data_IF_223867421330
#
_entry.id   IF_223867421330
#
_cell.length_a   1.000
_cell.length_b   1.000
_cell.length_c   1.000
_cell.angle_alpha   90.00
_cell.angle_beta   90.00
_cell.angle_gamma   90.00
#
_symmetry.space_group_name_H-M   'P 1'
#
loop_
_entity.id
_entity.type
_entity.pdbx_description
1 polymer ?
#
# COMPACT_ATOMS: atom_id res chain seq x y z
N UNK A 1 14.42 -6.84 -15.46
CA UNK A 1 14.07 -7.99 -15.10
C UNK A 1 15.26 -8.74 -16.21
N UNK A 2 15.14 -8.76 -17.29
CA UNK A 2 15.79 -9.46 -18.21
C UNK A 2 17.65 -9.25 -17.82
N UNK A 3 17.79 -7.93 -17.88
CA UNK A 3 19.33 -7.71 -17.20
C UNK A 3 19.58 -8.15 -16.05
N UNK A 4 18.95 -8.34 -15.01
CA UNK A 4 18.98 -8.72 -13.96
C UNK A 4 19.07 -10.12 -14.20
N UNK A 5 18.50 -10.94 -14.33
CA UNK A 5 18.31 -12.16 -14.54
C UNK A 5 19.36 -12.49 -15.42
N UNK A 6 20.33 -11.96 -16.35
CA UNK A 6 21.37 -12.17 -17.13
C UNK A 6 22.50 -12.13 -16.47
N UNK A 7 22.49 -11.22 -15.57
CA UNK A 7 23.82 -10.36 -14.53
C UNK A 7 23.73 -11.64 -13.31
N UNK A 8 22.83 -12.06 -12.80
CA UNK A 8 22.17 -13.23 -11.43
C UNK A 8 22.98 -14.35 -12.27
N UNK A 9 22.70 -14.45 -13.49
CA UNK A 9 22.47 -16.17 -13.73
C UNK A 9 21.30 -17.56 -13.68
N UNK A 10 20.02 -16.36 -13.02
CA UNK A 10 19.02 -16.72 -12.34
C UNK A 10 17.87 -17.53 -13.15
N UNK A 11 17.01 -18.05 -12.96
CA UNK A 11 15.73 -17.94 -14.06
C UNK A 11 15.18 -16.97 -13.80
N UNK A 12 14.36 -15.86 -14.72
CA UNK A 12 13.96 -14.68 -14.60
C UNK A 12 12.68 -14.37 -13.08
N UNK A 13 11.66 -16.05 -13.23
CA UNK A 13 10.89 -15.71 -12.41
C UNK A 13 11.51 -15.62 -10.87
N UNK A 14 12.70 -16.08 -10.77
CA UNK A 14 13.21 -16.42 -9.05
C UNK A 14 13.48 -15.10 -8.87
N UNK A 15 14.31 -14.09 -10.10
CA UNK A 15 14.48 -12.83 -10.04
C UNK A 15 13.54 -12.26 -9.58
N UNK A 16 12.28 -12.06 -10.51
CA UNK A 16 11.51 -11.19 -10.26
C UNK A 16 11.23 -11.54 -8.69
N UNK A 17 10.35 -12.85 -8.36
CA UNK A 17 10.04 -13.07 -7.09
C UNK A 17 10.98 -12.34 -5.89
N UNK A 18 12.15 -12.27 -5.84
CA UNK A 18 13.19 -11.73 -5.42
C UNK A 18 12.82 -10.02 -5.60
N UNK A 19 13.00 -9.45 -6.55
CA UNK A 19 12.82 -8.19 -6.64
C UNK A 19 11.26 -7.77 -5.88
N UNK A 20 10.30 -8.49 -6.28
CA UNK A 20 9.42 -8.13 -5.14
C UNK A 20 9.28 -8.28 -4.03
N UNK A 21 9.90 -8.94 -3.41
CA UNK A 21 10.25 -9.27 -1.72
C UNK A 21 11.22 -8.12 -1.19
N UNK A 22 12.37 -7.68 -2.10
CA UNK A 22 12.94 -6.61 -1.57
C UNK A 22 12.30 -5.28 -1.63
N UNK A 23 11.41 -5.19 -2.88
CA UNK A 23 10.14 -4.38 -2.84
C UNK A 23 9.36 -4.20 -1.62
N UNK A 24 9.06 -5.20 -1.37
CA UNK A 24 8.14 -5.52 0.05
C UNK A 24 9.13 -5.00 1.02
N UNK A 25 10.06 -5.17 1.72
CA UNK A 25 10.76 -5.16 2.34
C UNK A 25 11.48 -3.59 2.38
N UNK A 26 12.05 -2.99 1.61
CA UNK A 26 12.46 -1.36 1.43
C UNK A 26 12.24 -0.92 1.05
N UNK A 27 10.09 -0.61 0.25
CA UNK A 27 9.05 -0.18 0.23
C UNK A 27 7.98 0.27 0.98
N UNK A 28 7.95 -1.06 1.08
CA UNK A 28 6.45 -1.45 2.35
C UNK A 28 6.44 -1.52 3.43
N UNK A 29 7.64 -2.20 3.85
CA UNK A 29 7.69 -2.34 5.04
C UNK A 29 8.02 -0.89 5.97
N UNK A 30 8.70 0.27 5.39
CA UNK A 30 8.50 1.38 5.71
C UNK A 30 7.81 2.03 6.37
N UNK A 31 6.56 2.14 4.95
CA UNK A 31 5.31 3.34 5.18
C UNK A 31 4.01 2.04 6.45
N UNK A 32 4.35 0.64 6.13
CA UNK A 32 3.47 -0.03 7.80
C UNK A 32 4.25 0.49 9.07
N UNK A 33 5.75 0.63 9.25
CA UNK A 33 6.15 1.19 10.30
C UNK A 33 6.09 2.76 10.41
N UNK A 34 5.63 3.80 9.77
CA UNK A 34 5.11 4.67 9.73
C UNK A 34 3.88 5.08 9.88
N UNK A 35 3.21 4.00 9.58
CA UNK A 35 1.87 4.38 10.15
C UNK A 35 1.42 3.71 11.68
N UNK A 36 2.32 2.38 11.98
CA UNK A 36 2.03 1.57 13.16
C UNK A 36 3.01 2.76 14.40
N UNK A 37 3.82 3.72 14.12
CA UNK A 37 4.80 3.92 15.22
C UNK A 37 4.32 5.63 15.69
N UNK A 38 3.63 5.95 14.23
CA UNK A 38 3.37 7.75 13.93
C UNK A 38 2.12 7.92 13.89
N UNK A 39 1.28 6.91 13.77
CA UNK A 39 -0.08 6.91 13.44
C UNK A 39 -0.58 7.60 11.49
N UNK A 40 0.90 8.24 11.05
CA UNK A 40 0.56 8.51 9.51
C UNK A 40 0.54 7.44 8.58
N UNK A 41 -0.60 7.57 7.26
CA UNK A 41 -0.84 6.51 7.07
C UNK A 41 -0.80 7.71 5.47
N UNK A 42 0.12 6.57 4.96
CA UNK A 42 0.38 7.73 3.38
C UNK A 42 -0.07 7.08 2.57
N UNK A 43 -0.78 8.05 1.02
CA UNK A 43 -1.45 7.62 -0.23
C UNK A 43 -0.61 7.42 -0.93
N UNK A 44 0.01 5.88 -0.47
CA UNK A 44 1.27 5.76 -1.28
C UNK A 44 1.17 4.23 -2.85
N UNK A 45 0.11 5.33 -3.24
CA UNK A 45 -0.14 4.37 -4.73
C UNK A 45 0.92 4.29 -5.52
N UNK A 46 0.87 3.71 -6.62
CA UNK A 46 2.25 3.54 -7.68
C UNK A 46 2.57 5.07 -7.81
N UNK A 47 1.45 6.06 -8.36
CA UNK A 47 2.33 7.50 -8.85
C UNK A 47 2.81 8.19 -7.58
N UNK A 48 2.59 8.10 -6.47
CA UNK A 48 3.29 8.71 -5.13
C UNK A 48 4.47 8.26 -4.91
N UNK A 49 4.92 6.83 -5.47
CA UNK A 49 6.01 5.84 -4.73
C UNK A 49 7.06 5.57 -6.18
N UNK A 50 8.32 6.00 -5.62
CA UNK A 50 9.66 6.20 -6.15
C UNK A 50 10.42 5.50 -6.06
N UNK A 51 10.82 4.00 -6.43
CA UNK A 51 11.79 2.69 -5.88
C UNK A 51 12.65 3.51 -6.55
N UNK A 52 13.99 3.30 -5.32
CA UNK A 52 15.10 3.41 -5.76
C UNK A 52 15.75 2.12 -6.06
N UNK A 53 16.58 2.08 -7.01
CA UNK A 53 17.09 1.28 -7.13
C UNK A 53 18.84 1.20 -6.98
N UNK A 54 19.26 0.00 -6.63
CA UNK A 54 21.02 0.08 -6.94
C UNK A 54 21.42 0.32 -8.01
N UNK A 55 22.80 0.08 -8.72
CA UNK A 55 23.42 0.23 -9.79
C UNK A 55 22.58 -0.92 -10.48
N UNK A 56 22.47 -2.26 -9.79
CA UNK A 56 21.97 -3.50 -10.54
C UNK A 56 20.63 -3.60 -10.81
N UNK A 57 20.04 -2.58 -10.57
CA UNK A 57 18.23 -2.68 -10.72
C UNK A 57 17.56 -3.45 -9.56
N UNK A 58 18.11 -3.65 -8.13
CA UNK A 58 17.77 -4.02 -7.01
C UNK A 58 16.84 -3.04 -6.43
N UNK A 59 15.68 -2.77 -5.75
CA UNK A 59 15.21 -1.96 -4.79
C UNK A 59 15.86 -2.08 -3.75
N UNK A 60 16.29 -0.87 -3.24
CA UNK A 60 16.85 -0.34 -2.02
C UNK A 60 16.38 0.58 -1.33
N UNK A 61 15.59 0.91 -1.48
CA UNK A 61 14.67 1.83 -0.74
C UNK A 61 13.42 2.57 -1.55
N UNK A 62 12.81 3.64 -0.65
CA UNK A 62 11.58 3.76 -1.33
C UNK A 62 11.43 5.43 -1.09
N UNK A 63 10.83 6.39 -1.56
CA UNK A 63 10.95 7.89 -1.95
C UNK A 63 9.15 8.05 -2.13
N UNK A 64 8.76 8.57 -0.94
CA UNK A 64 7.02 9.47 -1.34
C UNK A 64 7.14 10.65 -1.46
N UNK A 65 6.49 11.12 -2.29
CA UNK A 65 5.65 12.20 -2.77
C UNK A 65 4.62 12.69 -2.21
N UNK A 66 4.44 13.45 -2.86
CA UNK A 66 2.85 14.57 -3.08
C UNK A 66 2.53 14.75 -1.40
N UNK A 67 2.95 15.78 -0.89
CA UNK A 67 2.24 16.83 0.53
C UNK A 67 1.16 16.60 0.99
N UNK A 68 0.04 16.46 -0.31
CA UNK A 68 -1.46 16.68 0.20
C UNK A 68 -2.30 14.83 0.09
N UNK A 69 -1.40 14.15 -0.11
CA UNK A 69 -1.95 13.08 0.25
C UNK A 69 -1.64 12.17 1.41
N UNK A 70 -1.56 12.40 2.48
CA UNK A 70 -1.65 11.61 3.72
C UNK A 70 -2.33 11.69 5.06
N UNK A 71 -2.67 10.84 5.75
CA UNK A 71 -3.57 11.40 6.91
C UNK A 71 -2.90 10.86 8.27
N UNK A 72 -3.56 11.65 9.29
CA UNK A 72 -3.14 11.14 10.68
C UNK A 72 -4.32 10.41 11.34
N UNK A 73 -4.22 9.64 11.98
CA UNK A 73 -5.14 9.29 12.96
C UNK A 73 -5.37 9.51 14.00
N UNK A 74 -6.94 9.89 14.22
CA UNK A 74 -7.23 10.46 15.11
C UNK A 74 -6.60 9.32 16.58
N UNK A 75 -7.03 8.35 16.84
CA UNK A 75 -5.88 7.63 17.69
C UNK A 75 -4.61 8.27 18.32
N UNK A 76 -3.77 8.82 16.89
CA UNK A 76 -2.61 9.10 17.26
C UNK A 76 -2.47 10.58 17.89
N UNK A 77 -3.22 11.40 17.45
CA UNK A 77 -3.52 12.97 17.75
C UNK A 77 -2.35 13.26 18.64
N UNK A 78 -2.72 13.03 20.18
CA UNK A 78 -2.28 13.33 21.51
C UNK A 78 -0.61 13.46 21.20
N UNK A 79 -0.46 12.21 20.85
CA UNK A 79 1.17 11.80 20.39
C UNK A 79 1.84 12.76 18.83
N UNK A 80 1.01 13.26 18.31
CA UNK A 80 1.63 13.67 17.26
C UNK A 80 1.23 15.80 17.87
N UNK A 81 0.72 15.88 18.30
CA UNK A 81 0.72 17.16 19.15
C UNK A 81 1.86 17.30 19.72
N UNK A 82 1.91 16.57 20.57
CA UNK A 82 3.04 16.53 21.57
C UNK A 82 4.82 16.44 20.88
N UNK A 83 4.69 16.01 19.58
CA UNK A 83 5.98 15.91 18.72
C UNK A 83 5.71 17.54 17.81
N UNK A 84 4.62 17.74 17.35
CA UNK A 84 4.52 19.00 16.67
C UNK A 84 3.40 19.78 16.99
N UNK A 85 3.18 20.96 17.69
CA UNK A 85 2.22 21.27 18.41
C UNK A 85 1.50 22.28 16.92
N UNK A 86 0.24 22.16 16.64
CA UNK A 86 -0.55 22.54 15.67
C UNK A 86 -0.73 21.40 14.84
N UNK A 87 0.08 20.55 14.61
CA UNK A 87 -0.04 19.48 13.08
C UNK A 87 -1.29 19.23 12.85
N UNK A 88 -1.50 19.58 11.66
CA UNK A 88 -2.63 18.79 11.59
C UNK A 88 -4.02 19.85 11.15
N UNK A 89 -3.61 21.22 12.13
CA UNK A 89 -5.11 22.58 12.11
C UNK A 89 -4.95 22.98 11.26
N UNK A 90 -3.95 23.36 9.99
CA UNK A 90 -4.66 24.12 8.66
C UNK A 90 -5.15 23.04 7.70
N UNK A 91 -4.57 22.17 7.43
CA UNK A 91 -4.61 20.83 6.53
C UNK A 91 -5.65 20.22 6.82
N UNK A 92 -6.75 20.05 7.94
CA UNK A 92 -7.28 19.02 8.69
C UNK A 92 -7.01 17.46 8.19
N UNK A 93 -6.21 17.29 8.77
CA UNK A 93 -5.77 15.58 8.01
C UNK A 93 -5.58 14.80 9.15
N UNK A 94 -5.99 15.33 10.31
CA UNK A 94 -7.23 14.10 11.12
C UNK A 94 -8.32 13.09 10.92
N UNK A 95 -8.29 12.08 10.43
CA UNK A 95 -9.36 11.45 9.96
C UNK A 95 -9.48 10.34 11.23
N UNK A 96 -10.82 9.50 11.17
CA UNK A 96 -10.97 8.41 11.77
C UNK A 96 -10.27 7.06 11.61
N UNK A 97 -9.86 6.57 12.34
CA UNK A 97 -8.99 5.57 12.04
C UNK A 97 -9.58 4.12 11.44
N UNK A 98 -10.87 4.26 11.49
CA UNK A 98 -11.81 3.63 10.16
C UNK A 98 -11.98 3.85 8.40
N UNK A 99 -11.76 4.99 8.67
CA UNK A 99 -11.29 6.41 7.41
C UNK A 99 -10.07 5.61 7.07
N UNK A 100 -8.85 5.75 7.47
CA UNK A 100 -7.37 5.44 7.22
C UNK A 100 -7.48 4.57 7.19
N UNK A 101 -7.84 3.27 7.87
CA UNK A 101 -7.85 2.16 7.58
C UNK A 101 -8.51 1.23 5.81
N UNK A 102 -9.45 2.10 5.52
CA UNK A 102 -10.25 1.96 3.97
C UNK A 102 -9.24 2.71 2.85
N UNK A 103 -8.38 4.11 3.15
CA UNK A 103 -8.44 4.46 2.23
C UNK A 103 -6.62 3.75 2.08
N UNK A 104 -6.39 3.35 3.24
CA UNK A 104 -4.62 3.38 3.51
C UNK A 104 -4.47 1.51 3.06
N UNK A 105 -5.63 0.54 3.23
CA UNK A 105 -5.58 -0.59 2.22
C UNK A 105 -6.30 -0.10 0.70
N UNK A 106 -6.81 0.44 0.67
CA UNK A 106 -6.74 0.72 -0.51
C UNK A 106 -5.69 1.27 -1.57
N UNK A 107 -4.76 2.45 -0.94
CA UNK A 107 -3.51 2.96 -1.68
C UNK A 107 -2.74 2.22 -1.46
N UNK A 108 -2.00 1.35 -0.30
CA UNK A 108 -0.96 0.90 -0.60
C UNK A 108 -1.34 -0.81 -0.88
N UNK A 109 -2.29 -1.14 -0.31
CA UNK A 109 -2.88 -2.64 -0.50
C UNK A 109 -2.87 -3.06 -1.93
N UNK A 110 -4.28 -2.22 -2.08
CA UNK A 110 -4.52 -2.58 -4.07
C UNK A 110 -4.22 -2.19 -4.31
N UNK A 111 -4.17 -0.47 -5.01
CA UNK A 111 -3.63 0.32 -5.78
C UNK A 111 -2.03 0.05 -6.14
N UNK A 112 -1.37 0.21 -4.99
CA UNK A 112 0.39 -0.58 -5.12
C UNK A 112 0.66 -1.88 -4.99
N UNK A 113 0.19 -2.49 -3.82
CA UNK A 113 1.23 -3.83 -4.10
C UNK A 113 0.32 -4.95 -4.31
N UNK A 114 -1.04 -4.87 -4.76
CA UNK A 114 -1.60 -6.05 -6.21
C UNK A 114 -1.63 -5.12 -7.01
N UNK A 115 -1.34 -4.28 -7.34
CA UNK A 115 -1.18 -3.43 -8.98
C UNK A 115 0.01 -4.04 -9.29
N UNK A 116 1.41 -4.18 -8.74
CA UNK A 116 2.11 -4.88 -8.84
C UNK A 116 2.35 -6.62 -9.06
N UNK A 117 1.39 -6.91 -8.66
CA UNK A 117 1.60 -8.45 -8.61
C UNK A 117 0.82 -8.85 -10.11
N UNK A 118 0.09 -7.92 -10.12
CA UNK A 118 -1.32 -7.80 -11.36
C UNK A 118 0.38 -7.43 -12.58
N UNK A 119 0.87 -6.45 -12.19
CA UNK A 119 1.73 -6.16 -13.29
C UNK A 119 2.89 -7.19 -13.56
N UNK A 120 3.09 -7.96 -12.95
CA UNK A 120 4.67 -8.77 -13.08
C UNK A 120 3.61 -10.36 -13.95
N UNK A 121 2.44 -10.73 -13.45
CA UNK A 121 1.91 -11.69 -13.72
C UNK A 121 1.51 -11.14 -15.35
N UNK A 122 0.92 -10.24 -15.81
CA UNK A 122 0.55 -9.61 -16.94
C UNK A 122 1.83 -9.97 -18.08
N UNK A 123 2.57 -9.29 -17.13
CA UNK A 123 4.13 -9.57 -18.24
C UNK A 123 4.84 -10.84 -18.22
N UNK A 124 4.30 -12.06 -17.85
CA UNK A 124 4.44 -13.03 -17.44
C UNK A 124 6.06 -13.22 -16.44
N UNK A 125 6.27 -12.32 -15.96
CA UNK A 125 7.07 -12.40 -15.36
C UNK A 125 8.03 -13.39 -13.88
N UNK A 126 6.77 -13.78 -13.23
CA UNK A 126 6.40 -14.42 -12.34
C UNK A 126 4.99 -14.54 -12.26
N UNK A 127 4.73 -15.62 -11.84
CA UNK A 127 2.95 -16.62 -11.10
C UNK A 127 2.83 -15.38 -10.17
N UNK A 128 1.38 -14.81 -10.48
CA UNK A 128 0.46 -13.85 -9.20
C UNK A 128 0.72 -14.66 -8.20
N UNK A 129 0.07 -16.25 -7.53
CA UNK A 129 -0.01 -17.12 -6.90
C UNK A 129 1.33 -17.28 -5.88
N UNK A 130 2.33 -16.99 -6.85
CA UNK A 130 3.91 -17.17 -5.66
C UNK A 130 3.82 -15.74 -5.15
N UNK A 131 3.79 -15.08 -6.44
CA UNK A 131 3.84 -13.35 -5.77
C UNK A 131 2.69 -13.07 -4.12
N UNK A 132 1.49 -13.41 -4.24
CA UNK A 132 0.52 -13.56 -3.30
C UNK A 132 1.04 -14.40 -2.11
N UNK A 133 1.27 -15.25 -2.20
CA UNK A 133 1.63 -16.47 -1.46
C UNK A 133 2.83 -15.36 -0.40
N UNK A 134 4.09 -14.70 -1.21
CA UNK A 134 5.46 -13.97 -0.79
C UNK A 134 4.52 -12.96 -0.15
N UNK A 135 4.00 -12.41 -0.25
CA UNK A 135 3.04 -11.15 -0.09
C UNK A 135 2.20 -11.23 1.40
N UNK A 136 1.77 -12.62 1.76
CA UNK A 136 0.77 -13.16 2.63
C UNK A 136 2.04 -13.15 3.85
N UNK A 137 2.97 -14.06 3.12
CA UNK A 137 3.94 -14.43 4.15
C UNK A 137 4.86 -13.29 4.72
N UNK A 138 4.81 -11.75 3.80
CA UNK A 138 5.53 -10.98 4.31
C UNK A 138 4.74 -10.18 5.10
N UNK A 139 3.46 -9.88 4.84
CA UNK A 139 1.88 -9.43 6.03
C UNK A 139 2.38 -9.82 6.76
N UNK A 140 1.72 -11.43 6.81
CA UNK A 140 2.04 -12.12 8.79
C UNK A 140 2.98 -11.61 9.69
N UNK A 141 4.63 -11.71 8.65
CA UNK A 141 5.93 -10.88 9.59
C UNK A 141 5.46 -9.40 10.16
N UNK A 142 4.88 -8.58 8.98
CA UNK A 142 4.86 -7.26 9.50
C UNK A 142 3.55 -7.06 10.30
N UNK A 143 3.35 -7.71 11.25
CA UNK A 143 1.85 -7.67 11.58
C UNK A 143 2.53 -7.28 13.00
N UNK A 144 3.80 -7.56 13.19
CA UNK A 144 4.73 -7.23 14.89
C UNK A 144 4.78 -5.53 14.88
N UNK A 145 5.03 -4.78 13.46
CA UNK A 145 5.05 -3.57 13.65
C UNK A 145 3.97 -2.89 13.88
N UNK A 146 2.73 -3.51 14.55
CA UNK A 146 1.16 -2.86 15.22
C UNK A 146 0.27 -2.03 14.15
N UNK A 147 0.63 -1.97 12.90
CA UNK A 147 -0.23 -1.20 11.78
C UNK A 147 -1.44 -2.62 11.85
N UNK A 148 -2.96 -1.74 11.49
CA UNK A 148 -4.03 -2.65 11.12
C UNK A 148 -3.82 -3.34 10.11
N UNK A 149 -2.98 -2.73 9.15
CA UNK A 149 -3.55 -2.75 7.74
C UNK A 149 -2.74 -4.60 7.49
N UNK A 150 -1.87 -4.97 7.99
CA UNK A 150 -1.04 -6.62 7.91
C UNK A 150 -2.16 -7.20 7.89
N UNK A 151 -2.88 -7.40 9.24
CA UNK A 151 -4.52 -7.65 9.40
C UNK A 151 -5.21 -8.27 8.74
N UNK A 152 -5.40 -6.76 8.34
CA UNK A 152 -7.04 -6.36 7.61
C UNK A 152 -6.78 -6.96 6.11
N UNK A 153 -5.46 -6.79 5.43
CA UNK A 153 -5.60 -7.61 4.13
C UNK A 153 -4.97 -9.21 4.51
N UNK A 154 -4.81 -10.01 5.43
CA UNK A 154 -4.80 -11.10 5.36
C UNK A 154 -6.30 -11.93 6.07
N UNK A 155 -6.70 -10.98 6.74
CA UNK A 155 -8.03 -11.73 7.14
C UNK A 155 -9.45 -11.44 6.49
N UNK A 156 -10.05 -9.92 5.89
CA UNK A 156 -10.58 -9.66 5.20
C UNK A 156 -11.02 -10.37 4.29
N UNK A 157 -12.70 -11.51 4.20
CA UNK A 157 -12.86 -11.97 2.53
C UNK A 157 -12.28 -11.02 1.63
N UNK A 158 -12.99 -9.72 1.86
CA UNK A 158 -13.29 -8.79 0.75
C UNK A 158 -12.60 -7.48 1.25
N UNK A 159 -12.60 -6.57 0.06
CA UNK A 159 -11.85 -5.12 0.60
C UNK A 159 -12.37 -4.07 -0.21
N UNK A 160 -12.44 -2.66 0.48
CA UNK A 160 -12.89 -1.57 -0.05
C UNK A 160 -12.19 -1.38 -1.37
N UNK A 161 -12.53 -1.06 -2.58
CA UNK A 161 -11.81 -0.34 -3.64
C UNK A 161 -12.60 0.52 -4.26
N UNK A 162 -11.68 1.82 -4.40
CA UNK A 162 -12.21 3.17 -5.28
C UNK A 162 -12.33 2.83 -6.66
N UNK A 163 -13.49 2.76 -6.90
CA UNK A 163 -14.93 2.90 -8.07
C UNK A 163 -14.90 3.95 -9.20
N UNK A 164 -13.12 4.44 -9.57
CA UNK A 164 -12.70 5.89 -10.23
C UNK A 164 -13.60 5.80 -11.45
N UNK A 165 -14.46 5.13 -12.21
CA UNK A 165 -15.18 5.25 -12.91
C UNK A 165 -16.81 5.60 -12.85
N UNK A 166 -17.49 4.47 -11.49
CA UNK A 166 -18.25 5.29 -10.96
C UNK A 166 -18.77 6.38 -10.08
N UNK A 167 -17.03 6.95 -9.81
CA UNK A 167 -17.18 8.29 -8.68
C UNK A 167 -17.41 9.02 -9.73
N UNK A 168 -16.70 8.84 -11.36
CA UNK A 168 -16.84 10.10 -12.53
C UNK A 168 -18.54 9.82 -13.03
N UNK A 169 -18.75 8.61 -13.01
CA UNK A 169 -20.00 8.71 -13.47
C UNK A 169 -21.25 9.46 -12.67
N UNK A 170 -20.81 9.62 -11.24
CA UNK A 170 -22.15 10.14 -10.50
C UNK A 170 -21.44 12.10 -10.48
N UNK A 171 -20.46 12.41 -11.14
CA UNK A 171 -20.09 13.87 -11.39
C UNK A 171 -19.51 14.43 -9.55
N UNK A 172 -18.66 13.05 -8.78
CA UNK A 172 -17.99 13.45 -7.63
C UNK A 172 -16.92 14.20 -8.49
N UNK A 173 -16.28 15.60 -7.14
CA UNK A 173 -15.35 16.18 -7.55
C UNK A 173 -14.23 15.93 -5.95
N UNK A 174 -13.28 14.59 -6.55
CA UNK A 174 -12.89 14.46 -5.11
C UNK A 174 -11.48 15.42 -4.82
N UNK A 175 -11.20 17.22 -5.06
CA UNK A 175 -11.04 18.03 -4.93
C UNK A 175 -12.26 18.81 -3.95
N UNK A 176 -13.01 18.67 -3.69
CA UNK A 176 -14.71 19.33 -2.88
C UNK A 176 -15.39 18.44 -2.08
N UNK A 177 -15.60 18.55 -0.74
CA UNK A 177 -16.05 18.00 0.14
C UNK A 177 -15.63 17.03 1.07
N UNK A 178 -16.06 16.22 1.98
CA UNK A 178 -15.40 15.57 2.93
C UNK A 178 -14.79 14.43 2.49
N UNK A 179 -13.54 14.26 2.88
CA UNK A 179 -13.03 12.76 2.43
C UNK A 179 -13.50 11.18 1.94
N UNK A 180 -14.50 11.50 3.59
CA UNK A 180 -15.33 9.96 3.39
C UNK A 180 -16.32 9.87 2.10
N UNK A 181 -16.64 10.88 1.54
CA UNK A 181 -17.91 11.15 0.61
C UNK A 181 -17.38 11.47 -0.69
N UNK A 182 -16.37 12.13 -1.27
CA UNK A 182 -15.66 12.70 -2.07
C UNK A 182 -15.31 11.43 -3.16
N UNK A 183 -15.98 10.07 -2.74
CA UNK A 183 -15.22 8.65 -3.65
C UNK A 183 -16.26 7.47 -3.54
N UNK A 184 -16.66 7.05 -4.68
CA UNK A 184 -16.96 5.41 -4.30
C UNK A 184 -16.20 4.80 -4.47
N UNK A 185 -16.74 3.66 -3.60
CA UNK A 185 -16.38 2.70 -3.09
C UNK A 185 -17.05 1.69 -3.03
N UNK A 186 -16.63 0.38 -3.87
CA UNK A 186 -17.07 -1.37 -4.13
C UNK A 186 -16.52 -1.97 -3.43
N UNK A 187 -16.90 -3.11 -3.19
CA UNK A 187 -16.55 -4.36 -2.57
C UNK A 187 -16.02 -5.22 -3.59
N UNK A 188 -14.61 -5.64 -3.47
CA UNK A 188 -14.11 -6.61 -4.34
C UNK A 188 -13.56 -8.03 -3.05
N UNK A 189 -13.33 -9.68 -3.57
CA UNK A 189 -12.99 -10.45 -3.54
C UNK A 189 -11.79 -10.08 -2.90
N UNK A 190 -10.93 -10.48 -1.55
CA UNK A 190 -9.77 -10.08 -1.67
C UNK A 190 -8.85 -11.57 -2.09
N UNK A 191 -7.81 -11.53 -2.49
CA UNK A 191 -6.73 -12.36 -3.30
C UNK A 191 -5.92 -13.37 -2.56
N UNK A 192 -5.79 -12.40 -0.79
CA UNK A 192 -4.64 -12.83 -0.45
C UNK A 192 -6.05 -13.51 0.89
N UNK A 193 -7.07 -13.38 0.99
CA UNK A 193 -7.89 -14.18 1.85
C UNK A 193 -8.22 -15.88 1.77
N UNK A 194 -7.34 -16.55 1.99
CA UNK A 194 -7.13 -18.02 1.65
C UNK A 194 -8.67 -18.87 2.67
N UNK A 195 -10.11 -18.76 1.99
CA UNK A 195 -10.86 -20.07 2.39
C UNK A 195 -10.18 -21.48 2.57
N UNK A 196 -10.16 -21.38 4.03
CA UNK A 196 -9.28 -23.01 4.25
C UNK A 196 -10.01 -24.03 3.54
N UNK A 197 -9.04 -24.28 2.92
CA UNK A 197 -9.62 -25.65 2.17
C UNK A 197 -8.10 -27.06 2.69
#
# INVERSE_FOLDING_TARGET
MAKLAARTGRPAPAVAAEWFLRYLDQVVRPVLWLDATAGIALEAHQQNTLVLLDPDGWPVGGRYRDNQGYYFRESHRDALERRLPGVGTTSDTFVSDAVTDERFAYYLGINNVLGLVGAFGAQRLADERVLLAALRQFLAKATVLGSPLPAQLLDSPTLRCKANLMTRLHGLDELVGPVDTQSVYVTIANPLHTTGT
#
